data_IF_338564767885
#
_entry.id   IF_338564767885
#
_cell.length_a   1.000
_cell.length_b   1.000
_cell.length_c   1.000
_cell.angle_alpha   90.00
_cell.angle_beta   90.00
_cell.angle_gamma   90.00
#
_symmetry.space_group_name_H-M   'P 1'
#
loop_
_entity.id
_entity.type
_entity.pdbx_description
1 polymer ?
#
# COMPACT_ATOMS: atom_id res chain seq x y z
N UNK A 1 12.32 -38.37 -42.78
CA UNK A 1 12.93 -39.19 -41.55
C UNK A 1 12.15 -38.87 -40.02
N UNK A 2 10.87 -39.18 -40.12
CA UNK A 2 10.94 -40.52 -38.90
C UNK A 2 11.13 -39.81 -37.73
N UNK A 3 10.16 -40.02 -36.75
CA UNK A 3 9.22 -40.84 -36.14
C UNK A 3 8.40 -40.11 -34.77
N UNK A 4 7.33 -40.16 -34.80
CA UNK A 4 6.25 -40.54 -33.74
C UNK A 4 5.51 -41.69 -34.17
N UNK A 5 4.62 -42.25 -32.66
CA UNK A 5 4.46 -42.21 -31.59
C UNK A 5 4.53 -43.39 -30.61
N UNK A 6 4.45 -43.63 -29.97
CA UNK A 6 3.93 -44.59 -29.16
C UNK A 6 2.99 -44.44 -27.35
N UNK A 7 1.21 -44.81 -28.09
CA UNK A 7 0.63 -45.09 -27.00
C UNK A 7 0.81 -46.27 -26.93
N UNK A 8 0.24 -46.64 -25.02
CA UNK A 8 -0.35 -47.82 -24.44
C UNK A 8 -0.87 -47.14 -22.98
N UNK A 9 -1.88 -47.25 -22.79
CA UNK A 9 -2.84 -47.76 -22.00
C UNK A 9 -2.47 -48.36 -20.39
N UNK A 10 -2.83 -48.20 -19.34
CA UNK A 10 -4.48 -48.81 -19.18
C UNK A 10 -5.04 -47.35 -17.73
N UNK A 11 -5.88 -47.84 -17.66
CA UNK A 11 -7.06 -47.36 -17.27
C UNK A 11 -8.11 -47.70 -15.65
N UNK A 12 -7.53 -46.67 -14.45
CA UNK A 12 -8.97 -46.91 -13.99
C UNK A 12 -9.80 -48.20 -13.04
N UNK A 13 -9.54 -47.96 -11.77
CA UNK A 13 -11.22 -48.51 -11.10
C UNK A 13 -10.38 -48.45 -9.51
N UNK A 14 -11.30 -48.39 -7.95
CA UNK A 14 -12.60 -48.06 -8.61
C UNK A 14 -13.29 -47.51 -6.94
N UNK A 15 -13.51 -46.67 -7.26
CA UNK A 15 -14.86 -46.41 -5.75
C UNK A 15 -15.77 -47.53 -5.08
N UNK A 16 -16.49 -47.47 -3.84
CA UNK A 16 -17.72 -47.78 -3.26
C UNK A 16 -16.94 -49.06 -2.69
N UNK A 17 -17.34 -49.75 -1.34
CA UNK A 17 -18.27 -50.90 -0.69
C UNK A 17 -18.78 -50.36 0.54
N UNK A 18 -19.76 -50.15 1.21
CA UNK A 18 -20.60 -50.19 2.03
C UNK A 18 -20.70 -51.65 3.02
N UNK A 19 -20.69 -50.94 4.08
CA UNK A 19 -21.44 -52.13 5.34
C UNK A 19 -21.01 -52.80 6.50
N UNK A 20 -20.86 -52.00 7.57
CA UNK A 20 -21.20 -52.96 8.84
C UNK A 20 -20.28 -53.87 9.02
N UNK A 21 -19.61 -53.92 10.50
CA UNK A 21 -19.52 -54.91 11.74
C UNK A 21 -19.24 -54.09 12.87
N UNK A 22 -19.90 -54.06 13.79
CA UNK A 22 -19.80 -53.64 15.37
C UNK A 22 -18.16 -54.10 16.08
N UNK A 23 -17.42 -53.39 16.75
CA UNK A 23 -16.58 -54.23 17.95
C UNK A 23 -15.87 -52.52 18.75
N UNK A 24 -16.02 -52.70 19.84
CA UNK A 24 -15.71 -51.77 21.09
C UNK A 24 -14.45 -52.32 21.00
N UNK A 25 -13.51 -52.00 21.85
CA UNK A 25 -13.06 -51.60 23.56
C UNK A 25 -12.52 -50.53 23.89
N UNK A 26 -13.14 -49.35 24.97
CA UNK A 26 -13.02 -49.29 26.35
C UNK A 26 -11.69 -48.84 26.65
N UNK A 27 -12.04 -47.57 26.71
CA UNK A 27 -11.28 -46.63 28.07
C UNK A 27 -10.18 -46.81 29.09
N UNK A 28 -9.22 -45.63 28.97
CA UNK A 28 -8.89 -44.61 30.36
C UNK A 28 -8.31 -43.18 29.84
N UNK A 29 -9.54 -42.09 30.54
CA UNK A 29 -9.33 -41.48 31.67
C UNK A 29 -8.25 -40.15 31.99
N UNK A 30 -8.62 -39.23 31.48
CA UNK A 30 -8.54 -37.81 32.72
C UNK A 30 -9.12 -36.94 32.40
N UNK A 31 -10.54 -36.45 32.71
CA UNK A 31 -10.47 -35.95 34.16
C UNK A 31 -9.71 -34.28 33.52
N UNK A 32 -10.49 -33.07 33.44
CA UNK A 32 -10.93 -32.68 34.61
C UNK A 32 -12.72 -31.93 33.99
N UNK A 33 -13.60 -31.65 34.98
CA UNK A 33 -14.72 -30.79 34.79
C UNK A 33 -14.75 -29.41 34.89
N UNK A 34 -16.06 -28.79 34.64
CA UNK A 34 -16.50 -27.72 35.14
C UNK A 34 -16.03 -26.29 35.86
N UNK A 35 -16.68 -25.42 35.50
CA UNK A 35 -17.47 -24.15 36.15
C UNK A 35 -17.99 -23.30 34.75
N UNK A 36 -19.03 -23.88 34.71
CA UNK A 36 -20.27 -23.18 35.27
C UNK A 36 -20.69 -22.36 35.46
N UNK A 37 -21.51 -21.68 34.73
CA UNK A 37 -22.44 -20.00 34.27
C UNK A 37 -23.10 -19.55 36.03
N UNK A 38 -22.89 -17.86 36.06
CA UNK A 38 -23.94 -17.83 36.93
C UNK A 38 -24.29 -16.29 36.13
N UNK A 39 -25.32 -16.07 35.90
CA UNK A 39 -26.02 -14.84 35.53
C UNK A 39 -26.59 -13.95 36.55
N UNK A 40 -25.92 -12.49 36.74
CA UNK A 40 -26.42 -11.69 37.60
C UNK A 40 -26.46 -10.40 37.02
N UNK A 41 -27.72 -9.49 36.77
CA UNK A 41 -28.07 -7.98 36.34
C UNK A 41 -27.35 -6.58 37.05
N UNK A 42 -26.64 -5.95 37.06
CA UNK A 42 -26.80 -5.07 36.87
C UNK A 42 -25.71 -3.83 38.12
N UNK A 43 -25.60 -2.72 38.36
CA UNK A 43 -24.59 -1.73 36.91
C UNK A 43 -23.85 -1.42 37.58
N UNK A 44 -23.28 -0.36 36.34
CA UNK A 44 -21.61 -0.28 35.90
C UNK A 44 -21.36 0.59 37.49
N UNK A 45 -19.79 0.73 37.63
CA UNK A 45 -18.86 1.97 37.74
C UNK A 45 -17.93 2.47 36.32
N UNK A 46 -17.93 3.73 36.27
CA UNK A 46 -17.09 4.12 35.02
C UNK A 46 -15.75 4.13 35.87
N UNK A 47 -14.79 3.36 35.11
CA UNK A 47 -13.24 3.80 34.45
C UNK A 47 -13.08 3.83 33.46
N UNK A 48 -11.58 5.01 33.70
CA UNK A 48 -10.80 4.82 32.64
C UNK A 48 -10.48 3.85 32.13
N UNK A 49 -9.49 4.02 30.77
CA UNK A 49 -8.38 3.34 30.44
C UNK A 49 -9.16 1.73 29.75
N UNK A 50 -9.82 1.08 28.70
CA UNK A 50 -10.11 -0.11 27.98
C UNK A 50 -8.68 -0.27 27.68
N UNK A 51 -9.31 -1.85 27.53
CA UNK A 51 -7.34 -2.29 26.87
C UNK A 51 -7.79 -1.94 25.37
N UNK A 52 -6.21 -1.69 24.75
CA UNK A 52 -5.89 -1.37 23.40
C UNK A 52 -6.14 -2.72 22.90
N UNK A 53 -6.96 -3.23 21.93
CA UNK A 53 -6.87 -4.41 21.16
C UNK A 53 -6.07 -4.16 20.50
N UNK A 54 -5.02 -4.64 20.10
CA UNK A 54 -3.69 -4.71 18.80
C UNK A 54 -4.66 -4.68 17.57
N UNK A 55 -3.92 -3.86 16.79
CA UNK A 55 -3.97 -3.95 15.51
C UNK A 55 -3.52 -5.21 14.96
N UNK A 56 -4.36 -6.46 14.02
CA UNK A 56 -4.13 -6.97 13.07
C UNK A 56 -2.33 -6.76 12.46
N UNK A 57 -2.10 -5.65 12.42
CA UNK A 57 -0.70 -4.95 11.67
C UNK A 57 0.36 -5.74 12.40
N UNK A 58 0.05 -5.07 13.99
CA UNK A 58 1.08 -5.08 15.02
C UNK A 58 1.50 -6.97 15.99
N UNK A 59 0.46 -8.14 15.39
CA UNK A 59 1.19 -9.17 15.65
C UNK A 59 2.27 -10.01 14.89
N UNK A 60 2.68 -9.40 14.21
CA UNK A 60 4.10 -10.12 13.51
C UNK A 60 5.10 -9.75 13.92
N UNK A 61 5.39 -10.69 14.71
CA UNK A 61 7.27 -10.44 15.07
C UNK A 61 8.34 -10.95 13.72
N UNK A 62 8.91 -9.57 13.25
CA UNK A 62 10.25 -10.15 12.39
C UNK A 62 10.88 -11.21 12.89
N UNK A 63 11.29 -12.36 11.69
CA UNK A 63 11.98 -14.08 12.07
C UNK A 63 13.55 -12.93 12.51
N UNK A 64 14.06 -13.91 14.28
CA UNK A 64 14.78 -13.59 14.91
C UNK A 64 16.56 -13.96 13.69
N UNK A 65 16.93 -13.18 14.23
CA UNK A 65 18.95 -12.96 13.67
C UNK A 65 19.06 -14.41 13.65
N UNK A 66 19.23 -15.05 13.12
CA UNK A 66 20.23 -16.25 13.33
C UNK A 66 21.41 -16.27 13.32
N UNK A 67 22.08 -16.13 14.53
CA UNK A 67 23.78 -15.59 14.65
C UNK A 67 24.51 -16.69 13.85
N UNK A 68 25.06 -15.96 12.96
CA UNK A 68 26.32 -16.68 12.19
C UNK A 68 27.76 -17.10 13.27
N UNK A 69 27.99 -18.86 13.23
CA UNK A 69 28.95 -19.21 13.87
C UNK A 69 30.34 -18.82 13.20
N UNK A 70 31.42 -18.45 14.25
CA UNK A 70 32.76 -17.94 13.63
C UNK A 70 33.44 -19.22 13.05
N UNK A 71 33.92 -19.26 12.03
CA UNK A 71 34.88 -20.22 11.59
C UNK A 71 35.67 -19.80 11.70
N UNK A 72 37.51 -20.28 12.05
CA UNK A 72 38.34 -20.00 12.04
C UNK A 72 39.53 -20.86 10.87
N UNK A 73 39.82 -20.20 10.46
CA UNK A 73 40.91 -21.04 9.38
C UNK A 73 42.16 -20.61 9.24
N UNK A 74 43.27 -21.30 9.46
CA UNK A 74 44.58 -21.55 9.81
C UNK A 74 45.44 -21.24 8.50
N UNK A 75 46.34 -20.58 8.45
CA UNK A 75 47.12 -19.86 7.32
C UNK A 75 48.27 -21.20 6.67
N UNK A 76 48.49 -21.26 5.99
CA UNK A 76 49.79 -21.03 5.19
C UNK A 76 49.84 -21.84 3.92
N UNK A 77 50.75 -21.87 2.71
CA UNK A 77 51.70 -20.63 2.01
C UNK A 77 51.77 -20.36 0.60
N UNK A 78 52.39 -19.54 0.65
CA UNK A 78 52.29 -18.83 -1.15
C UNK A 78 53.13 -19.41 -2.05
N UNK A 79 53.05 -19.74 -3.29
CA UNK A 79 53.45 -20.36 -4.32
C UNK A 79 53.53 -19.14 -5.44
N UNK A 80 54.68 -18.23 -5.93
CA UNK A 80 55.40 -17.61 -6.81
C UNK A 80 54.86 -18.74 -7.96
N UNK A 81 54.24 -17.77 -9.31
CA UNK A 81 54.54 -18.23 -10.61
C UNK A 81 54.19 -16.58 -11.32
N UNK A 82 55.85 -16.62 -11.89
CA UNK A 82 55.87 -15.50 -12.68
C UNK A 82 55.28 -16.00 -14.54
N UNK A 83 54.62 -15.15 -15.47
CA UNK A 83 55.20 -15.32 -16.53
C UNK A 83 54.81 -14.05 -16.94
N UNK A 84 55.92 -13.46 -17.43
CA UNK A 84 56.32 -12.79 -18.72
C UNK A 84 55.53 -12.00 -19.68
N UNK A 85 55.85 -10.56 -19.48
CA UNK A 85 55.66 -9.81 -20.11
C UNK A 85 56.26 -9.19 -21.35
N UNK A 86 55.40 -9.62 -22.66
CA UNK A 86 55.91 -9.18 -24.03
C UNK A 86 55.29 -7.85 -24.77
N UNK A 87 55.65 -7.20 -25.00
CA UNK A 87 55.38 -5.66 -25.47
C UNK A 87 54.99 -5.59 -26.56
N UNK A 88 54.12 -4.96 -27.02
CA UNK A 88 53.54 -4.55 -28.37
C UNK A 88 53.08 -2.94 -28.30
N UNK A 89 53.97 -1.70 -28.27
CA UNK A 89 53.60 -0.68 -28.92
C UNK A 89 52.57 0.06 -29.58
N UNK A 90 51.99 1.10 -29.11
CA UNK A 90 51.56 2.20 -29.71
C UNK A 90 50.85 2.00 -31.04
N UNK A 91 49.35 2.48 -30.89
CA UNK A 91 48.89 3.46 -32.10
C UNK A 91 47.97 4.23 -31.07
N UNK A 92 48.63 5.55 -31.75
CA UNK A 92 48.08 6.91 -30.55
C UNK A 92 46.30 6.94 -31.06
N UNK A 93 45.77 7.14 -29.95
CA UNK A 93 44.16 7.54 -30.15
C UNK A 93 43.92 9.14 -29.30
N UNK A 94 43.20 10.10 -30.10
CA UNK A 94 42.88 11.06 -29.86
C UNK A 94 42.61 11.73 -28.62
N UNK A 95 42.66 12.54 -27.76
CA UNK A 95 42.45 13.06 -26.32
C UNK A 95 41.33 12.91 -26.11
N UNK A 96 40.79 12.11 -24.97
CA UNK A 96 39.30 12.47 -24.08
C UNK A 96 39.11 13.52 -23.69
N UNK A 97 37.92 13.79 -24.80
CA UNK A 97 37.12 15.38 -24.16
C UNK A 97 36.80 15.12 -22.85
N UNK A 98 37.42 16.26 -22.64
CA UNK A 98 37.39 16.20 -20.53
C UNK A 98 35.45 16.22 -20.09
N UNK A 99 35.52 15.03 -19.29
CA UNK A 99 34.50 14.57 -18.31
C UNK A 99 33.88 15.85 -17.85
N UNK A 100 32.20 16.26 -18.14
CA UNK A 100 31.95 17.67 -17.48
C UNK A 100 32.07 17.07 -15.56
N UNK A 101 31.89 18.82 -15.45
CA UNK A 101 32.01 18.63 -13.99
C UNK A 101 31.22 17.87 -13.06
N UNK A 102 31.39 17.18 -12.36
CA UNK A 102 30.01 16.71 -11.56
C UNK A 102 29.46 17.16 -10.97
N UNK A 103 28.09 17.15 -10.82
CA UNK A 103 27.20 18.00 -10.53
C UNK A 103 27.25 19.11 -9.18
N UNK A 104 27.24 20.10 -9.15
CA UNK A 104 27.12 21.04 -7.93
C UNK A 104 26.80 20.15 -6.34
N UNK A 105 27.49 19.32 -5.49
CA UNK A 105 27.24 18.80 -4.39
C UNK A 105 26.00 19.48 -3.64
N UNK A 106 24.74 18.99 -4.07
CA UNK A 106 23.54 19.76 -3.23
C UNK A 106 23.65 19.66 -1.85
N UNK A 107 23.19 20.93 -1.30
CA UNK A 107 23.35 20.98 0.35
C UNK A 107 22.72 20.07 0.89
N UNK A 108 23.40 19.31 2.09
CA UNK A 108 22.56 18.12 2.64
C UNK A 108 21.25 18.76 3.25
N UNK A 109 20.45 17.77 2.88
CA UNK A 109 19.07 18.18 3.77
C UNK A 109 19.15 18.33 5.44
N UNK A 110 18.23 19.34 5.86
CA UNK A 110 18.31 19.64 6.96
C UNK A 110 17.04 18.45 7.98
N UNK A 111 17.31 17.65 8.68
CA UNK A 111 16.34 17.17 9.01
C UNK A 111 15.02 18.18 9.64
N UNK A 112 13.68 17.71 9.75
CA UNK A 112 13.00 18.77 10.68
C UNK A 112 13.49 18.59 12.14
N UNK A 113 13.73 20.01 12.94
CA UNK A 113 14.26 20.36 14.04
C UNK A 113 12.87 20.61 14.79
N UNK A 114 13.07 20.18 15.87
CA UNK A 114 12.17 20.57 17.47
C UNK A 114 12.77 21.70 18.40
N UNK A 115 12.27 22.68 18.38
CA UNK A 115 13.16 23.98 18.86
C UNK A 115 11.68 23.92 20.27
N UNK A 116 12.09 24.04 21.41
CA UNK A 116 11.17 24.30 22.47
C UNK A 116 11.54 25.33 22.96
N UNK A 117 10.76 27.09 23.01
CA UNK A 117 11.10 28.45 23.37
C UNK A 117 11.18 27.86 24.65
N UNK A 118 12.48 28.73 25.23
CA UNK A 118 12.88 28.54 26.75
C UNK A 118 12.33 29.76 27.61
N UNK A 119 11.11 30.30 26.94
CA UNK A 119 10.32 31.37 27.97
C UNK A 119 8.64 31.29 27.46
N UNK A 120 8.46 30.62 26.90
CA UNK A 120 7.06 30.18 26.74
C UNK A 120 6.45 28.81 26.98
N UNK A 121 7.97 27.59 26.86
CA UNK A 121 7.79 26.41 26.20
C UNK A 121 7.01 25.53 25.50
N UNK A 122 6.47 26.39 24.18
CA UNK A 122 5.76 26.20 23.10
C UNK A 122 6.80 25.73 22.64
N UNK A 123 6.27 24.54 21.77
CA UNK A 123 7.55 23.55 21.16
C UNK A 123 7.14 23.82 19.57
N UNK A 124 8.04 24.28 18.66
CA UNK A 124 7.65 24.46 17.47
C UNK A 124 8.55 23.49 16.74
N UNK A 125 8.17 22.90 15.90
CA UNK A 125 8.96 22.37 15.05
C UNK A 125 9.25 22.58 13.41
N UNK A 126 10.18 22.83 13.07
CA UNK A 126 10.87 23.58 11.87
C UNK A 126 10.52 22.42 10.63
N UNK A 127 9.97 22.44 9.42
CA UNK A 127 9.83 21.42 8.47
C UNK A 127 11.48 20.94 7.69
N UNK A 128 11.36 20.11 7.18
CA UNK A 128 12.83 19.89 6.18
C UNK A 128 12.80 20.85 5.12
N UNK A 129 13.87 21.04 5.08
CA UNK A 129 14.75 22.29 4.29
C UNK A 129 14.14 21.87 2.57
N UNK A 130 13.77 20.79 2.40
CA UNK A 130 13.35 20.68 0.87
C UNK A 130 12.38 19.75 1.00
N UNK A 131 11.34 19.51 1.91
CA UNK A 131 10.40 18.96 2.08
C UNK A 131 9.17 19.29 0.78
N UNK A 132 8.91 20.67 0.31
CA UNK A 132 8.07 21.35 -0.74
C UNK A 132 8.40 20.78 -1.85
N UNK A 133 9.94 21.18 -2.17
CA UNK A 133 10.33 20.31 -3.49
C UNK A 133 9.88 18.74 -3.51
N UNK A 134 10.15 18.12 -2.29
CA UNK A 134 9.62 16.96 -2.37
C UNK A 134 7.90 16.69 -2.72
N UNK A 135 7.32 17.69 -2.32
CA UNK A 135 6.26 16.94 -2.21
C UNK A 135 5.51 17.66 -3.59
N UNK A 136 5.65 18.77 -3.78
CA UNK A 136 5.82 19.50 -5.55
C UNK A 136 6.15 18.36 -6.59
N UNK A 137 7.50 17.65 -6.67
CA UNK A 137 7.59 16.91 -7.81
C UNK A 137 6.98 15.88 -7.70
N UNK A 138 6.91 14.90 -6.59
CA UNK A 138 5.66 13.98 -6.30
C UNK A 138 4.19 14.70 -6.89
N UNK A 139 3.42 15.47 -6.75
CA UNK A 139 2.20 15.57 -7.00
C UNK A 139 2.47 16.30 -8.59
N UNK A 140 3.36 16.81 -9.33
CA UNK A 140 3.53 16.67 -10.85
C UNK A 140 4.09 15.07 -11.46
N UNK A 141 4.30 13.96 -10.57
CA UNK A 141 4.85 12.86 -11.37
C UNK A 141 3.33 12.18 -11.29
N UNK A 142 2.20 12.84 -10.18
CA UNK A 142 0.90 12.10 -10.00
C UNK A 142 -0.21 12.55 -11.15
N UNK A 143 0.51 14.20 -11.68
CA UNK A 143 -0.89 14.30 -12.36
C UNK A 143 -0.47 13.85 -13.68
N UNK A 144 -2.04 13.95 -14.72
CA UNK A 144 -2.09 13.43 -16.24
C UNK A 144 -0.58 13.34 -16.49
N UNK A 145 -0.51 12.29 -17.49
CA UNK A 145 1.12 11.95 -18.37
C UNK A 145 2.41 11.76 -17.00
N UNK A 146 2.02 11.93 -16.02
CA UNK A 146 3.46 11.40 -15.27
C UNK A 146 3.72 9.88 -15.05
N UNK A 147 5.00 9.66 -14.39
CA UNK A 147 5.08 8.25 -14.48
C UNK A 147 4.82 7.35 -12.89
N UNK A 148 4.25 8.77 -12.23
CA UNK A 148 3.51 7.89 -11.17
C UNK A 148 1.81 7.60 -11.19
N UNK A 149 1.16 8.45 -12.53
CA UNK A 149 -0.17 8.77 -12.61
C UNK A 149 -0.92 7.36 -12.70
N UNK A 150 -1.93 7.54 -12.99
CA UNK A 150 -2.92 5.80 -12.93
C UNK A 150 -2.78 4.79 -11.54
N UNK A 151 -2.30 5.27 -10.66
CA UNK A 151 -2.46 4.20 -9.60
C UNK A 151 -4.13 3.65 -9.26
N UNK A 152 -3.80 2.53 -8.94
CA UNK A 152 -4.88 2.07 -8.50
C UNK A 152 -6.18 2.60 -7.42
N UNK A 153 -5.56 3.53 -6.71
CA UNK A 153 -6.22 4.19 -5.90
C UNK A 153 -6.75 5.69 -6.52
N UNK A 154 -6.37 5.65 -7.80
CA UNK A 154 -7.19 6.54 -8.45
C UNK A 154 -8.32 6.63 -8.58
N UNK A 155 -8.97 5.35 -8.94
CA UNK A 155 -10.08 5.16 -9.43
C UNK A 155 -10.87 4.33 -8.41
N UNK A 156 -10.07 3.35 -7.52
CA UNK A 156 -10.87 2.52 -6.27
C UNK A 156 -9.67 2.26 -4.86
N UNK A 157 -9.77 3.71 -4.44
CA UNK A 157 -9.31 3.89 -3.28
C UNK A 157 -10.35 3.95 -2.59
N UNK A 158 -10.33 4.06 -1.52
CA UNK A 158 -11.97 3.48 -0.41
C UNK A 158 -12.43 4.58 -0.16
N UNK A 159 -12.30 6.27 -0.14
CA UNK A 159 -12.42 7.52 -0.69
C UNK A 159 -13.86 7.23 -1.70
N UNK A 160 -13.85 7.04 -2.84
CA UNK A 160 -14.48 6.73 -4.03
C UNK A 160 -15.33 5.92 -4.47
N UNK A 161 -15.61 4.64 -3.45
CA UNK A 161 -16.21 3.62 -3.58
C UNK A 161 -17.64 3.64 -2.91
N UNK A 162 -17.93 4.75 -2.46
CA UNK A 162 -19.06 5.20 -2.03
C UNK A 162 -20.08 5.64 -3.28
N UNK A 163 -21.32 4.85 -3.13
CA UNK A 163 -22.55 5.18 -4.21
C UNK A 163 -22.87 6.60 -4.34
N UNK A 164 -22.53 7.67 -5.22
CA UNK A 164 -23.03 8.83 -5.22
C UNK A 164 -24.66 9.33 -5.13
N UNK A 165 -25.19 8.03 -5.68
CA UNK A 165 -26.93 7.79 -5.85
C UNK A 165 -27.40 7.62 -4.52
N UNK A 166 -26.65 7.28 -3.59
CA UNK A 166 -27.34 6.59 -2.27
C UNK A 166 -27.52 7.57 -1.11
N UNK A 167 -28.09 7.44 -0.23
CA UNK A 167 -28.36 8.13 1.13
C UNK A 167 -26.85 8.66 1.95
N UNK A 168 -26.71 10.20 2.32
CA UNK A 168 -25.72 10.38 2.60
C UNK A 168 -25.53 9.71 4.22
N UNK A 169 -26.29 8.86 4.82
CA UNK A 169 -25.95 7.91 5.73
C UNK A 169 -25.53 6.68 5.09
N UNK A 170 -25.96 5.75 3.81
CA UNK A 170 -25.25 5.06 3.10
C UNK A 170 -23.76 5.51 2.41
N UNK A 171 -24.10 6.53 1.95
CA UNK A 171 -22.63 6.87 1.64
C UNK A 171 -21.44 6.65 2.81
N UNK A 172 -21.90 6.82 3.29
CA UNK A 172 -21.05 7.22 4.80
C UNK A 172 -20.16 5.50 5.91
N UNK A 173 -21.87 5.15 5.33
CA UNK A 173 -21.27 3.31 5.66
C UNK A 173 -21.07 2.30 4.88
N UNK A 174 -20.83 3.12 3.59
CA UNK A 174 -20.35 2.56 2.13
C UNK A 174 -18.92 2.94 2.58
N UNK A 175 -18.13 4.16 2.94
CA UNK A 175 -16.86 4.84 3.25
C UNK A 175 -16.53 3.82 4.27
N UNK A 176 -16.98 3.60 5.74
CA UNK A 176 -16.65 2.53 6.56
C UNK A 176 -16.33 1.49 5.50
N UNK A 177 -17.38 0.07 5.50
CA UNK A 177 -17.36 -0.77 4.90
C UNK A 177 -16.12 -0.86 3.91
N UNK A 178 -15.86 0.06 3.30
CA UNK A 178 -14.69 -0.20 2.39
C UNK A 178 -12.98 0.14 3.01
N UNK A 179 -13.40 0.97 3.83
CA UNK A 179 -11.82 0.87 4.80
C UNK A 179 -12.05 -0.07 5.53
N UNK A 180 -12.58 -0.87 6.37
CA UNK A 180 -12.56 -2.40 6.68
C UNK A 180 -12.46 -3.47 6.10
N UNK A 181 -12.70 -3.26 4.46
CA UNK A 181 -12.01 -4.44 3.39
C UNK A 181 -11.12 -4.24 3.14
N UNK A 182 -10.35 -3.17 3.59
CA UNK A 182 -9.25 -2.21 2.35
C UNK A 182 -7.56 -2.53 3.44
N UNK A 183 -7.94 -2.85 4.42
CA UNK A 183 -7.02 -3.37 5.54
C UNK A 183 -6.35 -4.82 5.10
N UNK A 184 -5.34 -5.12 4.54
CA UNK A 184 -4.03 -6.64 4.05
C UNK A 184 -4.97 -6.73 2.72
N UNK A 185 -5.64 -6.02 2.10
CA UNK A 185 -6.23 -5.78 0.75
C UNK A 185 -6.15 -5.27 -0.34
N UNK A 186 -5.82 -4.97 -2.11
CA UNK A 186 -5.49 -4.45 -2.64
C UNK A 186 -6.68 -3.64 -3.28
N UNK A 187 -6.47 -2.24 -3.30
CA UNK A 187 -7.78 -1.53 -3.74
C UNK A 187 -8.32 -2.02 -4.88
N UNK A 188 -7.77 -2.68 -5.69
CA UNK A 188 -8.69 -3.44 -6.93
C UNK A 188 -9.47 -4.51 -6.44
N UNK A 189 -9.20 -5.89 -5.52
CA UNK A 189 -9.93 -6.28 -4.91
C UNK A 189 -10.68 -5.91 -4.38
N UNK A 190 -11.23 -5.05 -3.09
CA UNK A 190 -11.77 -4.19 -2.32
C UNK A 190 -12.69 -3.50 -3.63
N UNK A 191 -12.22 -3.04 -4.64
CA UNK A 191 -13.16 -2.11 -5.31
C UNK A 191 -14.12 -3.54 -5.85
N UNK A 192 -14.12 -4.32 -6.38
CA UNK A 192 -14.63 -5.61 -6.56
C UNK A 192 -15.74 -6.39 -5.43
N UNK A 193 -15.39 -6.45 -4.40
CA UNK A 193 -16.34 -6.47 -3.17
C UNK A 193 -16.78 -5.60 -2.75
N UNK A 194 -16.80 -4.03 -2.81
CA UNK A 194 -17.54 -2.99 -2.57
C UNK A 194 -18.63 -2.65 -3.94
N UNK A 195 -18.24 -3.25 -5.27
CA UNK A 195 -19.58 -2.97 -6.24
C UNK A 195 -20.41 -4.63 -5.63
N UNK A 196 -20.01 -5.33 -5.70
CA UNK A 196 -20.61 -6.85 -5.25
C UNK A 196 -21.71 -6.47 -4.40
N UNK A 197 -21.06 -6.05 -2.94
CA UNK A 197 -22.30 -6.06 -2.09
C UNK A 197 -22.91 -4.72 -2.14
N UNK A 198 -22.57 -3.50 -3.19
CA UNK A 198 -23.97 -2.99 -3.34
C UNK A 198 -24.67 -3.36 -4.58
N UNK A 199 -24.38 -4.36 -5.45
CA UNK A 199 -25.13 -4.74 -6.53
C UNK A 199 -26.33 -6.16 -5.75
N UNK A 200 -25.28 -7.35 -5.08
CA UNK A 200 -25.80 -8.24 -4.65
C UNK A 200 -26.17 -8.61 -3.16
N UNK A 201 -25.78 -7.14 -2.75
CA UNK A 201 -26.21 -7.96 -1.34
C UNK A 201 -28.11 -7.89 -0.95
N UNK A 202 -28.25 -8.80 -0.40
CA UNK A 202 -29.81 -9.26 -0.19
C UNK A 202 -31.01 -7.94 0.65
N UNK A 203 -31.48 -7.89 -0.31
CA UNK A 203 -32.56 -6.79 1.04
C UNK A 203 -32.76 -7.65 2.11
N UNK A 204 -33.24 -6.90 2.86
CA UNK A 204 -33.74 -7.49 4.28
C UNK A 204 -35.03 -7.55 4.55
N UNK A 205 -35.93 -6.71 3.69
CA UNK A 205 -37.51 -7.58 3.60
C UNK A 205 -37.69 -7.31 2.14
N UNK A 206 -39.17 -7.87 1.61
CA UNK A 206 -39.58 -7.58 0.43
C UNK A 206 -40.06 -6.46 -0.27
N UNK A 207 -39.29 -5.88 -1.19
CA UNK A 207 -39.51 -4.34 -1.29
C UNK A 207 -38.66 -3.67 -1.34
N UNK A 208 -37.89 -3.96 -0.12
CA UNK A 208 -36.67 -2.64 -0.01
C UNK A 208 -35.65 -3.08 -1.51
N UNK A 209 -35.03 -2.15 -1.41
CA UNK A 209 -33.82 -2.13 -2.06
C UNK A 209 -32.48 -2.99 -1.74
N UNK A 210 -32.45 -3.72 -2.53
CA UNK A 210 -31.09 -4.74 -2.80
C UNK A 210 -29.54 -3.77 -2.71
N UNK A 211 -28.83 -4.14 -2.00
CA UNK A 211 -27.32 -3.62 -1.70
C UNK A 211 -26.92 -2.82 -0.03
N UNK A 212 -26.28 -2.28 -0.47
CA UNK A 212 -24.96 -2.00 0.69
C UNK A 212 -25.80 -0.75 1.68
N UNK A 213 -26.25 -1.65 2.51
CA UNK A 213 -26.76 -0.44 3.43
C UNK A 213 -27.22 -1.13 4.78
N UNK A 214 -27.00 -0.53 6.46
CA UNK A 214 -27.19 -1.02 7.30
C UNK A 214 -28.45 -2.33 7.44
N UNK A 215 -29.41 -2.10 7.18
CA UNK A 215 -30.67 -2.56 7.32
C UNK A 215 -30.15 -4.12 6.29
N UNK A 216 -29.64 -4.46 5.67
CA UNK A 216 -29.61 -5.29 4.86
C UNK A 216 -28.34 -6.26 5.63
N UNK A 217 -27.34 -5.25 5.98
CA UNK A 217 -26.30 -6.06 6.57
C UNK A 217 -26.45 -6.41 7.73
N UNK A 218 -27.40 -6.06 8.40
CA UNK A 218 -27.81 -6.52 9.90
C UNK A 218 -29.32 -8.08 9.49
N UNK A 219 -29.65 -7.81 8.61
CA UNK A 219 -30.34 -8.65 8.08
C UNK A 219 -29.73 -10.42 7.43
N UNK A 220 -28.71 -9.79 6.70
CA UNK A 220 -28.15 -11.17 6.06
C UNK A 220 -27.50 -12.02 6.88
N UNK A 221 -27.61 -13.25 6.32
CA UNK A 221 -26.46 -14.68 6.94
C UNK A 221 -25.20 -14.02 6.72
N UNK A 222 -24.27 -14.62 8.04
CA UNK A 222 -22.86 -13.66 7.87
C UNK A 222 -22.07 -14.71 6.75
N UNK A 223 -23.00 -15.81 6.58
CA UNK A 223 -22.17 -16.60 5.50
C UNK A 223 -22.40 -16.20 3.85
N UNK A 224 -23.32 -15.39 3.59
CA UNK A 224 -24.17 -15.37 2.57
C UNK A 224 -22.99 -13.65 2.62
N UNK A 225 -22.77 -12.71 3.52
CA UNK A 225 -22.17 -11.91 3.74
C UNK A 225 -20.63 -11.79 3.62
N UNK A 226 -20.03 -13.08 3.82
CA UNK A 226 -18.67 -13.53 3.58
C UNK A 226 -18.23 -13.81 2.33
N UNK A 227 -19.50 -14.78 1.67
CA UNK A 227 -19.51 -15.13 0.06
C UNK A 227 -19.38 -14.05 -0.98
N UNK A 228 -19.93 -12.86 -0.57
CA UNK A 228 -19.94 -11.88 -1.69
C UNK A 228 -18.26 -11.21 -1.20
N UNK A 229 -17.63 -11.34 -0.13
CA UNK A 229 -16.07 -10.69 0.36
C UNK A 229 -15.24 -11.44 0.40
N UNK A 230 -15.56 -12.94 -0.01
CA UNK A 230 -14.82 -14.04 -0.26
C UNK A 230 -13.24 -13.17 -0.83
N UNK A 231 -12.60 -12.80 -1.63
CA UNK A 231 -11.70 -12.50 -2.33
C UNK A 231 -10.72 -11.03 -1.54
N UNK A 232 -11.21 -10.81 -0.37
CA UNK A 232 -11.09 -9.78 0.81
C UNK A 232 -9.74 -10.49 1.34
N UNK A 233 -8.86 -10.24 1.20
CA UNK A 233 -8.08 -11.13 3.16
C UNK A 233 -8.59 -10.72 3.91
N UNK A 234 -8.33 -11.65 4.65
CA UNK A 234 -8.97 -12.38 5.76
C UNK A 234 -10.62 -12.15 6.15
N UNK A 235 -10.95 -12.84 4.81
CA UNK A 235 -12.72 -11.93 4.61
C UNK A 235 -13.37 -12.69 5.98
N UNK A 236 -13.20 -14.01 6.85
CA UNK A 236 -14.00 -14.35 7.71
C UNK A 236 -13.48 -13.05 9.31
N UNK A 237 -12.39 -13.00 9.46
CA UNK A 237 -12.45 -11.74 10.80
C UNK A 237 -13.22 -10.41 10.14
N UNK A 238 -13.11 -10.51 8.59
CA UNK A 238 -13.86 -8.94 8.53
C UNK A 238 -15.47 -8.61 8.75
N UNK A 239 -15.89 -10.14 7.52
CA UNK A 239 -17.34 -10.59 8.02
C UNK A 239 -18.03 -10.51 10.02
N UNK A 240 -17.06 -10.96 10.83
CA UNK A 240 -17.38 -11.05 11.59
C UNK A 240 -17.81 -9.65 12.42
N UNK A 241 -16.50 -8.42 12.14
CA UNK A 241 -16.10 -7.41 12.27
C UNK A 241 -17.38 -6.26 11.87
N UNK A 242 -17.58 -6.57 10.55
CA UNK A 242 -18.89 -5.88 9.76
C UNK A 242 -20.28 -6.21 10.60
N UNK A 243 -20.24 -7.15 10.92
CA UNK A 243 -21.77 -7.57 11.46
C UNK A 243 -21.56 -6.77 13.04
N UNK A 244 -20.64 -7.07 13.61
CA UNK A 244 -20.31 -6.36 14.84
C UNK A 244 -20.62 -4.77 15.15
N UNK A 245 -19.82 -4.08 14.23
CA UNK A 245 -20.47 -2.74 13.82
C UNK A 245 -21.32 -2.51 13.51
N UNK A 246 -22.11 -3.30 12.61
CA UNK A 246 -23.50 -2.82 12.12
C UNK A 246 -24.27 -3.10 13.44
N UNK A 247 -24.31 -3.98 14.18
CA UNK A 247 -25.17 -3.91 15.44
C UNK A 247 -24.94 -2.67 16.49
N UNK A 248 -23.19 -2.57 16.84
CA UNK A 248 -23.06 -1.10 17.17
C UNK A 248 -24.00 0.32 17.03
N UNK A 249 -23.93 0.42 15.55
CA UNK A 249 -24.26 1.32 14.58
C UNK A 249 -25.38 1.57 14.73
N UNK A 250 -26.36 0.23 14.84
CA UNK A 250 -28.01 0.44 15.18
C UNK A 250 -28.30 0.50 16.73
N UNK A 251 -27.15 0.12 17.65
CA UNK A 251 -27.75 -0.03 19.13
C UNK A 251 -27.27 1.90 19.70
N UNK A 252 -25.84 2.48 19.09
CA UNK A 252 -25.20 3.44 19.67
C UNK A 252 -25.31 4.61 18.66
N UNK A 253 -25.79 4.46 17.60
CA UNK A 253 -25.41 5.91 16.94
C UNK A 253 -26.33 5.83 15.71
N UNK A 254 -27.85 5.74 16.33
CA UNK A 254 -28.73 5.57 15.57
C UNK A 254 -28.96 5.27 14.36
N UNK A 255 -27.95 4.45 13.79
CA UNK A 255 -27.79 3.68 12.77
C UNK A 255 -26.98 4.35 11.32
N UNK A 256 -26.14 5.74 11.87
CA UNK A 256 -25.56 6.06 11.26
C UNK A 256 -23.35 5.59 11.71
N UNK A 257 -22.49 5.63 10.95
CA UNK A 257 -21.44 5.62 11.73
C UNK A 257 -20.96 7.10 12.60
N UNK A 258 -20.36 6.51 13.36
CA UNK A 258 -19.77 7.43 14.49
C UNK A 258 -18.51 9.09 13.69
N UNK A 259 -19.13 10.12 14.04
CA UNK A 259 -18.39 11.43 13.57
C UNK A 259 -17.48 12.16 14.96
N UNK A 260 -16.47 10.80 15.23
CA UNK A 260 -15.62 11.10 15.81
C UNK A 260 -14.59 10.28 15.86
N UNK A 261 -13.00 10.48 15.86
CA UNK A 261 -12.08 9.71 15.63
C UNK A 261 -12.71 8.30 16.86
N UNK A 262 -12.51 8.57 18.54
CA UNK A 262 -12.81 7.73 19.52
C UNK A 262 -13.79 6.83 18.83
N UNK A 263 -15.23 7.33 18.61
CA UNK A 263 -16.51 6.73 18.38
C UNK A 263 -16.18 5.59 16.90
N UNK A 264 -15.07 6.17 15.91
CA UNK A 264 -15.05 5.23 14.82
C UNK A 264 -14.00 4.00 15.55
N UNK A 265 -12.96 4.54 16.14
CA UNK A 265 -12.00 3.58 16.69
C UNK A 265 -12.26 2.19 17.82
N UNK A 266 -13.35 2.84 18.16
CA UNK A 266 -14.56 2.11 19.37
C UNK A 266 -15.11 0.75 18.59
N UNK A 267 -15.10 0.71 16.95
CA UNK A 267 -15.84 -0.16 16.14
C UNK A 267 -15.16 -1.23 15.82
N UNK A 268 -15.01 -2.60 15.88
CA UNK A 268 -14.63 -4.22 15.85
C UNK A 268 -13.69 -3.46 14.82
N UNK A 269 -12.47 -3.80 14.40
CA UNK A 269 -11.67 -4.02 13.26
C UNK A 269 -11.21 -2.30 12.72
N UNK A 270 -11.62 -1.38 12.93
CA UNK A 270 -11.34 -0.37 12.68
C UNK A 270 -10.08 0.50 13.68
N UNK A 271 -9.35 0.38 13.30
CA UNK A 271 -7.68 1.76 13.68
C UNK A 271 -7.83 2.33 13.58
N UNK A 272 -7.18 3.30 14.32
CA UNK A 272 -6.33 5.01 14.07
C UNK A 272 -6.48 5.62 12.51
N UNK A 273 -5.37 4.73 12.06
CA UNK A 273 -5.61 5.26 10.46
C UNK A 273 -6.93 4.75 9.54
N UNK A 274 -8.10 4.18 9.93
CA UNK A 274 -8.83 4.13 9.70
C UNK A 274 -10.14 5.02 10.02
N UNK A 275 -10.32 5.09 11.73
CA UNK A 275 -11.01 6.68 11.90
C UNK A 275 -10.45 8.01 11.63
N UNK A 276 -9.15 8.22 10.70
CA UNK A 276 -8.73 9.40 10.53
C UNK A 276 -9.10 9.58 8.77
N UNK A 277 -9.00 8.65 8.07
CA UNK A 277 -9.71 8.23 6.60
C UNK A 277 -10.83 8.67 6.65
N UNK A 278 -11.82 7.54 7.76
CA UNK A 278 -12.94 7.57 7.37
C UNK A 278 -13.91 9.26 7.73
N UNK A 279 -13.33 9.69 8.54
CA UNK A 279 -13.53 11.40 9.57
C UNK A 279 -13.26 12.23 7.97
N UNK A 280 -12.34 12.29 6.93
CA UNK A 280 -11.84 12.88 6.26
C UNK A 280 -12.44 12.33 5.16
N UNK A 281 -13.15 11.42 4.67
CA UNK A 281 -13.69 11.20 3.52
C UNK A 281 -15.48 11.13 3.49
N UNK A 282 -16.08 10.53 4.81
CA UNK A 282 -17.16 10.60 4.94
C UNK A 282 -18.05 11.49 5.51
N UNK A 283 -16.97 12.72 6.87
CA UNK A 283 -17.51 13.62 7.37
C UNK A 283 -17.05 14.97 6.61
N UNK A 284 -16.12 14.65 5.70
CA UNK A 284 -15.03 15.89 4.58
C UNK A 284 -14.49 16.78 5.99
N UNK A 285 -14.23 16.22 7.45
CA UNK A 285 -13.59 16.56 8.24
C UNK A 285 -12.12 15.85 8.84
N UNK A 286 -10.98 16.98 8.49
CA UNK A 286 -9.48 16.26 8.63
C UNK A 286 -8.83 16.95 9.80
N UNK A 287 -8.97 16.00 10.98
CA UNK A 287 -8.22 16.02 11.67
C UNK A 287 -6.73 15.08 12.18
N UNK A 288 -7.20 14.48 11.20
CA UNK A 288 -5.44 13.79 11.45
C UNK A 288 -5.13 13.24 9.90
N UNK A 289 -4.15 12.47 9.83
CA UNK A 289 -3.22 12.22 8.72
C UNK A 289 -3.55 10.73 8.98
N UNK A 290 -4.15 9.58 8.03
CA UNK A 290 -4.24 8.83 8.06
C UNK A 290 -2.91 7.91 7.70
N UNK A 291 -1.85 7.36 8.36
CA UNK A 291 -0.41 7.06 7.72
C UNK A 291 -0.47 5.57 7.61
N UNK A 292 -0.66 5.44 6.10
CA UNK A 292 -0.61 3.80 5.85
C UNK A 292 0.83 3.13 5.72
N UNK A 293 1.18 1.94 5.63
CA UNK A 293 2.03 1.70 5.09
C UNK A 293 3.12 2.15 3.87
N UNK A 294 2.66 2.74 2.98
CA UNK A 294 3.17 3.99 2.12
C UNK A 294 3.56 4.59 2.38
N UNK A 295 2.93 6.13 3.24
CA UNK A 295 2.95 6.71 3.54
C UNK A 295 4.12 6.92 5.23
N UNK A 296 4.23 5.94 5.85
CA UNK A 296 4.97 6.01 6.96
C UNK A 296 6.19 5.02 6.21
N UNK A 297 6.28 4.21 5.09
CA UNK A 297 7.75 3.81 3.92
C UNK A 297 8.50 4.92 3.68
N UNK A 298 7.31 5.59 3.01
CA UNK A 298 7.95 6.48 1.82
C UNK A 298 8.36 7.90 2.71
N UNK A 299 7.85 8.87 3.76
CA UNK A 299 8.26 9.24 4.47
C UNK A 299 9.58 9.13 5.06
N UNK A 300 9.68 7.72 5.67
CA UNK A 300 11.35 7.94 6.40
C UNK A 300 11.85 7.37 5.76
N UNK A 301 11.89 6.68 4.29
CA UNK A 301 12.99 6.83 2.97
C UNK A 301 13.55 8.15 2.50
N UNK A 302 12.72 9.34 2.47
CA UNK A 302 13.17 10.71 2.19
C UNK A 302 13.70 11.19 3.32
N UNK A 303 13.49 10.26 4.63
CA UNK A 303 14.48 11.32 5.60
C UNK A 303 13.35 12.16 6.14
N UNK A 304 12.16 12.62 6.01
CA UNK A 304 11.53 13.95 6.54
C UNK A 304 11.23 13.37 8.46
N UNK A 305 11.17 11.87 8.69
CA UNK A 305 10.94 11.41 9.97
C UNK A 305 11.56 10.76 10.31
N UNK A 306 12.03 9.80 11.40
CA UNK A 306 12.64 8.99 11.53
C UNK A 306 12.25 7.99 12.42
N UNK A 307 10.78 7.23 12.56
CA UNK A 307 10.49 6.84 13.36
C UNK A 307 10.10 5.19 13.16
N UNK A 308 9.32 4.55 13.80
CA UNK A 308 9.40 2.93 13.99
C UNK A 308 7.88 2.57 13.58
N UNK A 309 6.64 3.35 14.25
CA UNK A 309 5.58 3.28 13.93
C UNK A 309 4.62 3.94 13.49
N UNK A 310 3.34 3.97 12.36
CA UNK A 310 2.92 4.49 11.86
C UNK A 310 2.56 5.63 12.57
N UNK A 311 1.84 5.59 13.77
CA UNK A 311 1.20 6.76 14.83
C UNK A 311 2.47 7.71 15.06
N UNK A 312 4.02 7.01 15.27
CA UNK A 312 4.56 8.19 15.59
C UNK A 312 5.08 8.64 14.17
N UNK A 313 4.89 8.50 13.37
CA UNK A 313 5.12 9.04 11.66
C UNK A 313 3.62 10.08 11.73
N UNK A 314 2.87 9.60 12.17
CA UNK A 314 1.76 10.60 11.99
C UNK A 314 2.06 12.11 12.82
N UNK A 315 2.01 11.81 14.11
CA UNK A 315 2.43 12.97 15.28
C UNK A 315 3.81 13.54 14.64
N UNK A 316 4.72 13.26 13.99
CA UNK A 316 5.55 13.72 13.68
C UNK A 316 5.45 14.70 12.00
N UNK A 317 4.79 13.90 11.44
CA UNK A 317 4.12 14.81 9.77
C UNK A 317 3.29 15.64 10.40
N UNK A 318 2.36 15.61 11.53
CA UNK A 318 1.46 16.91 11.80
C UNK A 318 2.17 17.98 12.34
N UNK A 319 2.98 17.91 13.07
CA UNK A 319 4.11 18.85 13.51
C UNK A 319 4.73 19.99 12.84
N UNK A 320 4.66 19.47 11.58
CA UNK A 320 5.09 20.43 10.53
C UNK A 320 4.97 20.51 9.41
N UNK A 321 4.03 19.70 9.20
CA UNK A 321 3.25 19.37 7.51
C UNK A 321 2.12 20.68 7.43
N UNK A 322 1.98 21.43 6.57
CA UNK A 322 0.73 22.42 6.64
C UNK A 322 -0.45 21.53 6.52
N UNK A 323 -1.41 22.04 7.46
CA UNK A 323 -2.97 21.14 7.55
C UNK A 323 -3.53 21.10 6.38
N UNK A 324 -3.50 21.79 5.37
CA UNK A 324 -4.20 22.40 3.38
C UNK A 324 -3.90 20.85 3.30
N UNK A 325 -2.77 20.22 3.30
CA UNK A 325 -1.80 18.59 3.10
C UNK A 325 -2.08 17.49 3.61
N UNK A 326 -2.98 17.60 4.76
CA UNK A 326 -2.96 16.44 5.22
C UNK A 326 -4.13 15.29 4.66
N UNK A 327 -4.97 15.81 4.41
CA UNK A 327 -6.30 15.29 3.54
C UNK A 327 -5.63 14.43 1.71
N UNK A 328 -4.60 15.29 1.18
CA UNK A 328 -4.17 14.93 -0.02
C UNK A 328 -2.55 14.00 0.25
N UNK A 329 -2.24 13.81 1.25
CA UNK A 329 -1.05 13.32 1.46
C UNK A 329 -1.27 11.82 1.53
N UNK A 330 -2.00 11.21 1.92
CA UNK A 330 -2.23 9.78 1.84
C UNK A 330 -2.34 9.47 0.54
N UNK A 331 -3.61 9.62 0.06
CA UNK A 331 -3.50 9.45 -1.51
C UNK A 331 -2.66 9.79 -2.45
N UNK A 332 -1.73 10.95 -2.47
CA UNK A 332 -0.65 11.13 -2.46
C UNK A 332 0.48 9.90 -3.01
N UNK A 333 0.71 10.04 -1.92
CA UNK A 333 1.92 8.86 -1.68
C UNK A 333 1.46 7.17 -1.53
N UNK A 334 0.45 6.98 -1.64
CA UNK A 334 -0.55 5.72 -1.76
C UNK A 334 0.45 5.28 -3.11
N UNK A 335 -0.48 6.34 -4.27
CA UNK A 335 -0.07 5.87 -5.75
C UNK A 335 0.50 6.32 -5.97
N UNK A 336 1.93 7.22 -5.61
CA UNK A 336 3.58 7.22 -5.60
C UNK A 336 4.03 5.91 -5.49
N UNK A 337 3.50 5.40 -4.43
CA UNK A 337 3.82 3.89 -3.16
C UNK A 337 3.46 3.00 -4.41
N UNK A 338 2.28 2.48 -5.07
CA UNK A 338 1.81 1.72 -5.74
C UNK A 338 2.40 2.00 -7.37
N UNK A 339 3.09 2.50 -7.41
CA UNK A 339 2.94 3.17 -9.28
C UNK A 339 5.17 2.80 -9.50
N UNK A 340 5.59 4.07 -8.43
CA UNK A 340 7.00 4.08 -8.58
C UNK A 340 7.62 3.84 -7.38
N UNK A 341 7.58 4.12 -6.33
CA UNK A 341 8.53 3.69 -4.90
C UNK A 341 7.86 2.45 -4.50
N UNK A 342 7.60 1.10 -5.18
CA UNK A 342 6.84 0.26 -4.99
C UNK A 342 8.13 -0.56 -3.46
N UNK A 343 7.68 -1.24 -2.75
CA UNK A 343 8.25 -1.78 -1.59
C UNK A 343 9.34 -2.43 -1.92
N UNK A 344 9.24 -3.77 -2.86
CA UNK A 344 10.25 -3.95 -3.54
C UNK A 344 10.51 -3.25 -4.97
N UNK A 345 11.91 -3.48 -5.62
CA UNK A 345 12.14 -3.37 -6.87
C UNK A 345 11.73 -1.77 -6.93
N UNK A 346 12.66 -0.76 -6.44
CA UNK A 346 11.70 0.53 -6.83
C UNK A 346 12.06 1.40 -7.93
N UNK A 347 11.18 1.85 -8.69
CA UNK A 347 11.69 2.18 -9.87
C UNK A 347 12.28 3.63 -10.04
N UNK A 348 13.33 3.73 -9.23
CA UNK A 348 14.10 4.75 -8.87
C UNK A 348 14.89 5.95 -10.47
N UNK A 349 14.92 4.94 -11.42
CA UNK A 349 15.34 5.48 -12.92
C UNK A 349 13.91 5.87 -13.73
N UNK A 350 12.94 6.07 -13.08
CA UNK A 350 11.38 6.18 -13.36
C UNK A 350 10.92 7.73 -12.91
N UNK A 351 12.06 7.87 -11.65
CA UNK A 351 11.35 8.66 -10.35
C UNK A 351 12.39 10.12 -10.55
N UNK A 352 11.58 11.04 -10.61
CA UNK A 352 11.92 12.44 -10.69
C UNK A 352 12.85 12.88 -9.15
N UNK A 353 11.99 12.56 -7.88
CA UNK A 353 12.79 12.88 -6.71
C UNK A 353 14.48 12.48 -6.97
N UNK A 354 14.34 10.85 -7.76
CA UNK A 354 15.83 10.16 -7.64
C UNK A 354 16.98 10.90 -8.80
N UNK A 355 16.43 11.57 -9.67
CA UNK A 355 16.69 11.96 -10.84
C UNK A 355 17.39 13.18 -10.75
N UNK A 356 16.55 14.10 -9.68
CA UNK A 356 16.48 15.39 -9.38
C UNK A 356 17.64 15.47 -8.15
N UNK A 357 18.01 13.64 -7.29
CA UNK A 357 19.13 14.01 -6.19
C UNK A 357 17.85 14.26 -4.98
N UNK A 358 16.85 14.46 -5.37
CA UNK A 358 16.24 15.18 -3.79
C UNK A 358 16.15 13.50 -2.96
N UNK A 359 16.06 12.59 -3.52
CA UNK A 359 15.36 11.05 -2.74
C UNK A 359 16.85 10.63 -2.20
N UNK A 360 17.23 10.57 -0.78
CA UNK A 360 18.05 9.94 -0.04
C UNK A 360 18.63 8.81 -0.02
N UNK A 361 16.71 8.02 -0.25
CA UNK A 361 17.31 6.46 -0.29
C UNK A 361 17.17 5.79 -1.83
N UNK A 362 17.59 6.84 -3.01
CA UNK A 362 17.41 6.39 -4.16
C UNK A 362 18.09 5.40 -4.63
N UNK A 363 18.20 4.38 -5.23
CA UNK A 363 19.13 3.30 -6.00
C UNK A 363 19.86 3.83 -6.69
N UNK A 364 21.42 4.26 -6.72
CA UNK A 364 22.18 5.16 -7.52
C UNK A 364 22.03 4.67 -8.85
N UNK A 365 22.21 3.36 -8.83
CA UNK A 365 22.42 2.27 -9.99
C UNK A 365 21.14 2.14 -10.92
N UNK A 366 20.34 2.69 -10.31
CA UNK A 366 19.03 2.52 -11.40
C UNK A 366 18.12 4.29 -11.71
N UNK A 367 19.17 5.04 -11.23
CA UNK A 367 18.97 6.72 -11.29
C UNK A 367 20.18 6.70 -12.14
N UNK A 368 21.14 6.12 -12.65
CA UNK A 368 22.24 5.87 -13.70
C UNK A 368 21.75 5.93 -14.98
N UNK A 369 20.84 4.55 -15.01
CA UNK A 369 20.00 3.67 -16.18
C UNK A 369 19.16 4.49 -16.98
N UNK A 370 18.37 5.65 -15.64
CA UNK A 370 17.32 6.87 -16.55
C UNK A 370 16.33 6.06 -16.90
N UNK A 371 15.53 6.82 -17.20
CA UNK A 371 14.32 6.77 -17.57
C UNK A 371 14.39 5.62 -19.26
N UNK A 372 14.11 4.31 -19.19
CA UNK A 372 13.90 3.43 -20.18
C UNK A 372 12.43 3.77 -21.28
N UNK A 373 13.11 4.79 -22.08
CA UNK A 373 11.85 5.05 -23.22
C UNK A 373 11.56 3.66 -23.99
N UNK A 374 10.39 2.81 -23.98
CA UNK A 374 10.07 2.22 -24.80
C UNK A 374 9.26 2.90 -26.23
N UNK A 375 9.79 3.20 -27.04
CA UNK A 375 8.78 3.96 -28.57
C UNK A 375 8.00 2.59 -28.79
N UNK A 376 6.89 2.74 -28.93
CA UNK A 376 6.11 1.71 -30.21
C UNK A 376 6.37 2.54 -31.39
N UNK A 377 6.97 2.05 -32.47
CA UNK A 377 7.44 2.45 -33.37
C UNK A 377 5.86 1.88 -34.42
N UNK A 378 4.93 2.32 -34.61
CA UNK A 378 3.99 1.54 -36.07
C UNK A 378 4.72 2.00 -37.22
N UNK A 379 5.51 0.57 -38.02
CA UNK A 379 6.00 1.13 -39.20
C UNK A 379 5.08 0.46 -40.47
N UNK A 380 4.28 1.48 -41.04
CA UNK A 380 3.43 0.76 -42.30
C UNK A 380 4.35 0.09 -43.16
N UNK A 381 4.41 -1.06 -43.97
CA UNK A 381 5.25 -1.27 -44.93
C UNK A 381 4.31 -1.16 -46.07
N UNK A 382 4.49 -0.56 -46.82
CA UNK A 382 3.78 -0.30 -48.13
C UNK A 382 3.11 -1.10 -49.55
N UNK A 383 4.11 -2.21 -48.95
CA UNK A 383 4.40 -3.09 -50.10
C UNK A 383 3.43 -4.26 -49.49
N UNK A 384 2.61 -4.07 -48.59
CA UNK A 384 2.10 -6.02 -48.16
C UNK A 384 0.73 -5.90 -47.12
N UNK A 385 0.54 -4.46 -46.86
CA UNK A 385 -0.66 -4.28 -45.94
C UNK A 385 -0.62 -4.96 -44.44
N UNK A 386 0.56 -5.31 -44.50
CA UNK A 386 1.31 -6.32 -42.77
C UNK A 386 1.57 -4.79 -41.77
N UNK A 387 0.75 -4.71 -40.46
CA UNK A 387 1.30 -3.88 -39.71
C UNK A 387 2.57 -4.40 -38.44
N UNK A 388 3.94 -4.54 -38.56
CA UNK A 388 4.92 -5.11 -37.99
C UNK A 388 4.63 -4.27 -36.29
N UNK A 389 4.29 -4.65 -35.39
CA UNK A 389 4.93 -3.68 -34.37
C UNK A 389 6.27 -4.52 -33.53
N UNK A 390 7.27 -3.11 -33.81
CA UNK A 390 8.78 -3.91 -33.47
C UNK A 390 8.40 -2.92 -32.20
N UNK A 391 8.96 -3.24 -30.92
CA UNK A 391 9.73 -2.60 -29.57
C UNK A 391 10.83 -2.46 -29.92
N UNK A 392 10.97 -0.77 -29.92
CA UNK A 392 12.13 -0.30 -29.61
C UNK A 392 13.16 0.70 -28.41
N UNK A 393 14.13 -0.04 -27.84
CA UNK A 393 14.56 0.50 -26.83
C UNK A 393 15.33 1.69 -26.85
N UNK A 394 15.00 2.85 -26.70
CA UNK A 394 16.26 3.90 -27.00
C UNK A 394 16.43 4.40 -25.59
N UNK A 395 17.74 4.38 -25.90
CA UNK A 395 18.67 4.91 -24.62
C UNK A 395 18.96 6.11 -24.59
N UNK A 396 18.06 7.14 -24.07
CA UNK A 396 18.02 8.53 -24.07
C UNK A 396 18.23 9.52 -22.79
N UNK A 397 18.84 10.16 -22.54
CA UNK A 397 19.29 10.85 -21.58
C UNK A 397 18.47 12.66 -22.13
N UNK A 398 17.70 12.36 -22.02
CA UNK A 398 16.51 14.19 -22.36
C UNK A 398 17.61 15.03 -21.44
N UNK A 399 18.15 16.01 -21.71
CA UNK A 399 18.60 17.75 -21.10
C UNK A 399 17.77 18.45 -22.01
N UNK A 400 16.25 18.83 -21.10
CA UNK A 400 15.65 19.89 -21.34
C UNK A 400 16.22 21.29 -21.55
N UNK A 401 16.11 21.97 -22.95
CA UNK A 401 16.53 23.18 -23.24
C UNK A 401 15.44 24.24 -23.52
N UNK A 402 14.59 24.82 -22.28
CA UNK A 402 13.70 25.62 -22.86
C UNK A 402 14.38 26.40 -24.21
N UNK A 403 12.99 26.36 -25.16
CA UNK A 403 13.30 27.80 -26.32
C UNK A 403 12.10 28.47 -25.95
N UNK A 404 12.46 29.55 -26.03
CA UNK A 404 11.62 31.17 -25.78
C UNK A 404 10.88 31.71 -27.33
N UNK A 405 9.74 31.46 -27.53
CA UNK A 405 9.40 31.75 -28.54
C UNK A 405 8.92 33.46 -28.53
N UNK A 406 9.65 33.83 -29.58
CA UNK A 406 9.23 35.65 -29.65
C UNK A 406 8.30 35.18 -30.42
N UNK A 407 7.12 35.75 -30.64
CA UNK A 407 5.98 36.21 -31.64
C UNK A 407 6.47 37.56 -32.70
N UNK A 408 6.29 37.43 -33.81
CA UNK A 408 6.47 38.44 -34.72
C UNK A 408 5.55 38.20 -35.83
N UNK A 409 4.99 39.40 -36.12
CA UNK A 409 3.71 39.36 -37.32
C UNK A 409 3.65 39.24 -38.54
N UNK A 410 1.85 39.22 -39.38
CA UNK A 410 2.09 39.10 -39.95
C UNK A 410 1.09 40.03 -41.06
N UNK A 411 1.55 40.99 -41.65
CA UNK A 411 0.96 42.08 -42.41
C UNK A 411 -0.45 41.49 -43.59
#
# INVERSE_FOLDING_TARGET
MMRSPRQSKGTAKLLEHHATTTTTPRRTTRSLSRFAYTDTASPWPTSKHGPQTPDIEDSISPPANAKKRRRTSTARPAVKTELVEDSIRSICSPPKAAAPPPPARRAARKPATRKTDPTTGETRTSPPSDWEDTYNTVKKMRAPGGPAHGAAVDTMGCERLADRTASARDQRFHTLISLMLSSQTKDTVNAVAMQRLKTELPAHEPGAPVGLNLDNVLAVDASVLNGLIWAVGFHNNKTKYIKQAAVILRDQWNGDIPDSIDGLTSLPGVGPKMAYLCLSAAWNRTEGIGVDVHVHRITNLWGWNKTKTPEETRLALQSWLPRDKWREINWLLVGFGQTVCLPVGRRCGDCDLGLQGLCKAAERKKVMEGRRVKQEETIKDEGTGRVVKKEVLVEGVVSVKEEVVDELPRE
#
